data_IF_763376410713
#
_entry.id   IF_763376410713
#
_cell.length_a   1.000
_cell.length_b   1.000
_cell.length_c   1.000
_cell.angle_alpha   90.00
_cell.angle_beta   90.00
_cell.angle_gamma   90.00
#
_symmetry.space_group_name_H-M   'P 1'
#
loop_
_entity.id
_entity.type
_entity.pdbx_description
1 polymer ?
#
# COMPACT_ATOMS: atom_id res chain seq x y z
N UNK A 1 58.10 -8.14 -11.92
CA UNK A 1 57.26 -9.22 -11.35
C UNK A 1 56.03 -8.21 -10.51
N UNK A 2 56.33 -7.25 -9.60
CA UNK A 2 55.47 -6.28 -8.69
C UNK A 2 54.25 -5.43 -10.17
N UNK A 3 54.26 -5.19 -11.04
CA UNK A 3 53.52 -4.63 -11.47
C UNK A 3 52.36 -5.40 -12.62
N UNK A 4 53.32 -6.90 -12.68
CA UNK A 4 51.96 -8.14 -13.11
C UNK A 4 51.23 -7.79 -11.91
N UNK A 5 51.64 -8.46 -11.02
CA UNK A 5 50.60 -8.62 -9.24
C UNK A 5 49.70 -7.53 -9.11
N UNK A 6 49.93 -6.31 -9.52
CA UNK A 6 49.14 -5.26 -8.97
C UNK A 6 48.19 -5.52 -10.28
N UNK A 7 48.42 -5.12 -11.90
CA UNK A 7 47.59 -5.28 -12.71
C UNK A 7 46.55 -6.32 -12.85
N UNK A 8 46.79 -7.76 -12.32
CA UNK A 8 45.83 -9.12 -12.15
C UNK A 8 45.20 -8.70 -10.75
N UNK A 9 45.24 -8.21 -9.79
CA UNK A 9 44.74 -8.33 -8.44
C UNK A 9 44.06 -6.81 -8.78
N UNK A 10 44.23 -6.13 -9.27
CA UNK A 10 42.60 -4.89 -9.87
C UNK A 10 42.12 -5.80 -10.72
N UNK A 11 42.43 -6.42 -11.92
CA UNK A 11 41.22 -6.93 -12.57
C UNK A 11 40.10 -8.03 -11.97
N UNK A 12 41.06 -8.53 -10.58
CA UNK A 12 40.20 -9.45 -10.29
C UNK A 12 39.40 -8.31 -9.15
N UNK A 13 39.59 -7.50 -8.79
CA UNK A 13 38.85 -6.54 -7.63
C UNK A 13 37.95 -6.07 -8.86
N UNK A 14 38.02 -5.68 -10.23
CA UNK A 14 36.86 -4.87 -10.72
C UNK A 14 36.02 -6.73 -11.60
N UNK A 15 36.31 -7.10 -11.57
CA UNK A 15 35.43 -8.35 -11.95
C UNK A 15 34.79 -9.01 -10.77
N UNK A 16 35.16 -9.10 -9.72
CA UNK A 16 34.54 -9.13 -8.58
C UNK A 16 33.34 -8.05 -8.43
N UNK A 17 34.10 -7.26 -8.60
CA UNK A 17 32.61 -5.74 -8.12
C UNK A 17 31.48 -5.88 -9.30
N UNK A 18 31.83 -6.00 -10.05
CA UNK A 18 31.03 -6.31 -11.55
C UNK A 18 30.33 -7.63 -11.00
N UNK A 19 30.29 -8.55 -10.60
CA UNK A 19 29.74 -10.08 -9.71
C UNK A 19 28.73 -10.07 -9.38
N UNK A 20 29.18 -9.08 -7.95
CA UNK A 20 28.22 -8.81 -6.80
C UNK A 20 27.38 -7.76 -7.25
N UNK A 21 27.65 -6.68 -8.69
CA UNK A 21 26.55 -5.51 -8.67
C UNK A 21 26.01 -6.57 -9.84
N UNK A 22 25.77 -6.97 -10.48
CA UNK A 22 24.93 -8.19 -11.14
C UNK A 22 24.31 -9.01 -10.60
N UNK A 23 25.09 -9.74 -9.03
CA UNK A 23 23.70 -10.57 -8.33
C UNK A 23 22.96 -9.67 -7.36
N UNK A 24 23.41 -8.26 -7.12
CA UNK A 24 22.43 -7.32 -6.17
C UNK A 24 21.33 -6.92 -7.44
N UNK A 25 21.48 -6.98 -8.75
CA UNK A 25 20.46 -6.74 -9.71
C UNK A 25 19.57 -7.81 -10.16
N UNK A 26 20.21 -9.21 -9.86
CA UNK A 26 19.47 -10.30 -10.01
C UNK A 26 18.76 -10.23 -9.18
N UNK A 27 19.18 -10.23 -7.43
CA UNK A 27 18.28 -10.34 -6.36
C UNK A 27 16.95 -8.98 -6.06
N UNK A 28 17.26 -7.79 -6.79
CA UNK A 28 16.20 -6.82 -7.00
C UNK A 28 15.08 -7.56 -7.96
N UNK A 29 15.12 -8.28 -8.91
CA UNK A 29 13.98 -9.03 -10.01
C UNK A 29 13.76 -9.98 -9.19
N UNK A 30 13.49 -10.74 -8.20
CA UNK A 30 12.77 -11.26 -7.79
C UNK A 30 11.89 -10.87 -6.84
N UNK A 31 10.82 -10.01 -7.23
CA UNK A 31 9.26 -9.94 -6.39
C UNK A 31 8.58 -11.09 -7.06
N UNK A 32 8.26 -12.07 -5.94
CA UNK A 32 7.43 -13.31 -6.13
C UNK A 32 5.95 -12.85 -6.77
N UNK A 33 5.55 -13.65 -7.54
CA UNK A 33 4.17 -13.12 -7.70
C UNK A 33 3.08 -13.43 -6.51
N UNK A 34 2.43 -12.78 -5.88
CA UNK A 34 1.45 -13.19 -4.79
C UNK A 34 0.89 -14.99 -4.31
N UNK A 35 1.35 -15.89 -5.64
CA UNK A 35 1.36 -17.09 -5.43
C UNK A 35 1.99 -17.73 -4.77
N UNK A 36 3.27 -17.54 -4.98
CA UNK A 36 4.57 -17.45 -4.50
C UNK A 36 4.74 -17.75 -3.02
N UNK A 37 3.77 -17.05 -2.14
CA UNK A 37 3.63 -17.12 -0.36
C UNK A 37 3.19 -18.12 -0.35
N UNK A 38 3.92 -18.53 1.06
CA UNK A 38 3.25 -19.93 1.97
C UNK A 38 1.77 -19.63 2.60
N UNK A 39 1.09 -19.98 2.09
CA UNK A 39 -0.79 -19.68 2.46
C UNK A 39 -0.85 -20.62 4.09
N UNK A 40 -1.83 -19.67 4.95
CA UNK A 40 -2.13 -20.32 5.88
C UNK A 40 -2.95 -21.79 5.60
N UNK A 41 -2.44 -22.90 5.78
CA UNK A 41 -3.46 -23.96 5.42
C UNK A 41 -4.73 -23.98 6.35
N UNK A 42 -5.69 -22.76 5.81
CA UNK A 42 -6.84 -22.33 6.63
C UNK A 42 -8.37 -23.31 6.35
N UNK A 43 -8.72 -24.12 7.10
CA UNK A 43 -9.91 -25.65 7.31
C UNK A 43 -11.39 -24.86 6.76
N UNK A 44 -11.45 -24.14 5.31
CA UNK A 44 -12.62 -23.55 5.08
C UNK A 44 -13.29 -24.38 4.22
N UNK A 45 -14.06 -24.78 3.72
CA UNK A 45 -15.28 -25.05 2.29
C UNK A 45 -16.00 -24.19 1.84
N UNK A 46 -15.89 -23.40 0.87
CA UNK A 46 -16.33 -22.63 0.43
C UNK A 46 -18.03 -23.03 -0.31
N UNK A 47 -19.28 -22.59 0.44
CA UNK A 47 -20.58 -23.00 0.04
C UNK A 47 -20.22 -22.65 -2.02
N UNK A 48 -20.85 -23.33 -2.58
CA UNK A 48 -21.26 -23.52 -3.99
C UNK A 48 -22.19 -22.10 -4.18
N UNK A 49 -22.24 -20.94 -4.30
CA UNK A 49 -23.17 -20.04 -4.85
C UNK A 49 -23.36 -19.97 -6.74
N UNK A 50 -24.89 -20.17 -6.65
CA UNK A 50 -25.44 -19.82 -7.95
C UNK A 50 -25.61 -17.92 -8.03
N UNK A 51 -24.46 -17.14 -7.75
CA UNK A 51 -24.40 -16.26 -8.43
C UNK A 51 -24.83 -16.42 -9.97
N UNK A 52 -25.64 -15.21 -10.54
CA UNK A 52 -26.40 -15.18 -11.66
C UNK A 52 -25.01 -14.53 -12.56
N UNK A 53 -23.93 -15.64 -12.72
CA UNK A 53 -22.72 -15.11 -14.10
C UNK A 53 -23.59 -15.50 -15.47
N UNK A 54 -23.97 -14.08 -15.78
CA UNK A 54 -24.11 -14.09 -17.13
C UNK A 54 -23.51 -14.72 -18.33
N UNK A 55 -23.77 -15.80 -18.55
CA UNK A 55 -22.51 -16.77 -19.03
C UNK A 55 -22.61 -16.21 -20.64
N UNK A 56 -23.20 -15.38 -21.53
CA UNK A 56 -23.14 -14.80 -22.44
C UNK A 56 -22.37 -13.67 -22.17
N UNK A 57 -22.27 -13.18 -21.28
CA UNK A 57 -21.42 -11.86 -21.03
C UNK A 57 -19.78 -11.80 -21.41
N UNK A 58 -19.11 -12.88 -22.34
CA UNK A 58 -17.73 -13.31 -22.28
C UNK A 58 -17.20 -12.18 -23.18
N UNK A 59 -17.50 -11.39 -23.64
CA UNK A 59 -16.64 -10.17 -24.30
C UNK A 59 -17.29 -8.62 -23.83
N UNK A 60 -16.29 -7.97 -23.11
CA UNK A 60 -16.91 -6.56 -23.26
C UNK A 60 -16.25 -5.82 -24.59
N UNK A 61 -16.85 -5.15 -25.71
CA UNK A 61 -16.05 -4.58 -26.61
C UNK A 61 -15.34 -3.36 -25.91
N UNK A 62 -14.32 -3.27 -25.91
CA UNK A 62 -13.31 -2.76 -25.56
C UNK A 62 -13.34 -1.42 -26.25
N UNK A 63 -13.86 -0.41 -25.53
CA UNK A 63 -12.96 1.52 -26.23
C UNK A 63 -11.66 1.30 -25.80
N UNK A 64 -10.85 1.19 -27.05
CA UNK A 64 -9.39 1.29 -26.97
C UNK A 64 -9.37 2.30 -26.15
N UNK A 65 -9.43 2.37 -24.18
CA UNK A 65 -9.53 3.45 -23.20
C UNK A 65 -7.72 3.72 -23.65
N UNK A 66 -7.19 4.63 -24.50
CA UNK A 66 -5.76 5.31 -24.51
C UNK A 66 -5.45 5.63 -22.64
N UNK A 67 -4.61 4.64 -22.36
CA UNK A 67 -4.02 4.83 -21.13
C UNK A 67 -2.51 5.43 -21.19
N UNK A 68 -2.90 7.32 -21.97
CA UNK A 68 -1.93 7.50 -21.81
C UNK A 68 -0.30 7.57 -21.78
N UNK A 69 -0.02 7.31 -23.02
CA UNK A 69 1.80 7.57 -23.26
C UNK A 69 2.27 6.69 -22.08
N UNK A 70 2.84 5.00 -22.76
CA UNK A 70 3.76 4.13 -22.25
C UNK A 70 5.22 5.12 -22.17
N UNK A 71 5.12 6.66 -21.39
CA UNK A 71 6.03 6.94 -21.37
C UNK A 71 6.56 6.73 -19.48
N UNK A 72 7.44 5.43 -19.03
CA UNK A 72 7.47 5.45 -17.68
C UNK A 72 8.59 6.21 -17.21
N UNK A 73 7.98 7.39 -17.57
CA UNK A 73 8.82 8.61 -16.48
C UNK A 73 8.75 8.30 -15.12
N UNK A 74 9.89 8.49 -14.38
CA UNK A 74 9.91 8.09 -12.75
C UNK A 74 9.02 8.92 -12.10
N UNK A 75 8.16 8.46 -11.57
CA UNK A 75 7.53 9.76 -10.92
C UNK A 75 8.39 10.04 -9.33
N UNK A 76 9.08 9.45 -8.40
CA UNK A 76 9.75 9.68 -7.80
C UNK A 76 10.86 8.64 -7.43
N UNK A 77 12.24 8.81 -6.78
CA UNK A 77 13.29 8.14 -6.55
C UNK A 77 13.91 7.96 -5.06
N UNK A 78 13.62 6.90 -4.30
CA UNK A 78 13.91 6.10 -3.24
C UNK A 78 15.61 5.98 -3.03
N UNK A 79 16.06 6.61 -1.67
CA UNK A 79 17.63 6.26 -1.26
C UNK A 79 17.31 5.36 -0.11
N UNK A 80 17.96 4.73 -0.06
CA UNK A 80 17.78 3.56 1.16
C UNK A 80 17.04 2.29 1.00
N UNK A 81 16.99 1.55 2.13
CA UNK A 81 16.15 0.66 1.78
C UNK A 81 14.82 0.31 2.54
N UNK A 82 13.57 0.82 1.81
CA UNK A 82 12.34 1.40 2.77
C UNK A 82 11.63 0.27 3.22
N UNK A 83 12.35 -1.22 2.77
CA UNK A 83 11.26 -1.95 3.73
C UNK A 83 9.93 -2.51 3.72
N UNK A 84 9.14 -1.40 3.04
CA UNK A 84 7.64 -1.69 2.74
C UNK A 84 7.66 -0.88 0.65
N UNK A 85 6.80 -1.58 0.47
CA UNK A 85 6.11 -1.56 -1.29
C UNK A 85 5.19 -0.14 -1.29
N UNK A 86 4.79 0.25 0.09
CA UNK A 86 3.88 1.71 0.09
C UNK A 86 4.39 2.72 0.58
N UNK A 87 4.46 3.90 -0.13
CA UNK A 87 3.71 5.16 -0.16
C UNK A 87 2.46 5.63 0.61
N UNK A 88 2.10 6.44 1.36
CA UNK A 88 0.67 7.00 1.82
C UNK A 88 0.79 8.46 0.95
N UNK A 89 -0.15 8.83 0.09
CA UNK A 89 -0.11 10.10 -0.28
C UNK A 89 -1.32 10.53 0.79
N UNK A 90 -2.46 10.22 0.33
CA UNK A 90 -3.82 10.84 1.01
C UNK A 90 -4.70 9.38 1.35
N UNK A 91 -5.65 9.54 2.36
CA UNK A 91 -6.68 8.94 2.69
C UNK A 91 -7.67 9.13 1.78
N UNK A 92 -8.86 8.19 1.51
CA UNK A 92 -10.29 9.00 1.03
C UNK A 92 -11.16 7.70 2.40
N UNK A 93 -12.16 8.43 2.99
CA UNK A 93 -13.33 8.10 3.54
C UNK A 93 -14.57 8.33 3.74
N UNK A 94 -14.94 9.10 2.36
CA UNK A 94 -16.16 9.31 2.50
C UNK A 94 -16.71 8.83 0.84
N UNK A 95 -17.82 7.83 0.42
CA UNK A 95 -17.91 7.72 -0.84
C UNK A 95 -19.54 7.65 -0.61
N UNK A 96 -19.37 8.44 -1.82
CA UNK A 96 -20.83 9.26 -2.42
C UNK A 96 -20.68 8.77 -3.97
N UNK A 97 -21.68 8.19 -4.54
CA UNK A 97 -22.35 8.13 -6.21
C UNK A 97 -21.00 8.02 -6.87
N UNK A 98 -20.72 6.95 -6.46
CA UNK A 98 -19.79 5.98 -7.15
C UNK A 98 -18.05 6.19 -6.75
N UNK A 99 -17.42 7.27 -6.29
CA UNK A 99 -16.43 8.15 -5.74
C UNK A 99 -16.03 7.79 -4.46
N UNK A 100 -14.92 7.51 -4.06
CA UNK A 100 -13.94 8.14 -2.97
C UNK A 100 -13.79 9.18 -3.21
N UNK A 101 -14.03 10.38 -1.95
CA UNK A 101 -13.59 11.61 -1.60
C UNK A 101 -12.79 11.43 -0.15
N UNK A 102 -12.19 12.67 0.44
CA UNK A 102 -11.59 12.68 1.72
C UNK A 102 -12.52 13.75 1.87
N UNK A 103 -12.60 13.90 3.68
CA UNK A 103 -13.21 14.61 4.35
C UNK A 103 -12.20 14.69 5.80
N UNK A 104 -10.99 15.80 5.16
CA UNK A 104 -9.77 16.03 5.90
C UNK A 104 -10.03 16.72 7.47
N UNK A 105 -9.84 16.37 8.05
CA UNK A 105 -9.79 16.65 9.63
C UNK A 105 -9.42 18.19 9.97
N UNK A 106 -9.27 18.13 10.88
CA UNK A 106 -8.03 19.34 11.50
C UNK A 106 -6.92 19.25 10.98
N UNK A 107 -5.67 20.16 10.40
CA UNK A 107 -4.76 19.95 10.54
C UNK A 107 -3.55 20.59 11.58
N UNK A 108 -2.72 20.20 12.18
CA UNK A 108 -1.94 20.99 12.59
C UNK A 108 -0.16 21.41 11.82
N UNK A 109 0.09 22.55 12.29
CA UNK A 109 1.46 23.12 11.32
C UNK A 109 2.77 21.98 12.13
N UNK A 110 2.96 21.41 10.78
CA UNK A 110 4.17 20.61 11.02
C UNK A 110 5.58 21.51 10.83
N UNK A 111 6.66 21.32 11.80
CA UNK A 111 7.91 22.02 11.53
C UNK A 111 8.99 21.68 11.89
N UNK A 112 9.03 20.15 11.25
CA UNK A 112 10.13 19.01 11.26
C UNK A 112 10.37 18.39 13.29
N UNK A 113 9.08 18.62 14.10
CA UNK A 113 9.48 18.01 15.31
C UNK A 113 9.09 16.40 15.39
N UNK A 114 9.42 15.90 15.73
CA UNK A 114 9.59 14.05 16.23
C UNK A 114 7.25 14.12 16.54
N UNK A 115 6.89 13.27 16.00
CA UNK A 115 5.95 12.69 16.06
C UNK A 115 5.47 11.93 16.88
N UNK A 116 4.71 11.27 17.60
CA UNK A 116 4.09 10.11 18.57
C UNK A 116 2.70 9.71 17.46
N UNK A 117 3.10 8.44 18.30
CA UNK A 117 2.46 7.39 17.03
C UNK A 117 1.47 6.56 18.20
N UNK A 118 0.02 6.55 17.64
CA UNK A 118 -1.00 6.15 18.16
C UNK A 118 -0.93 4.25 17.87
N UNK A 119 0.32 4.15 17.98
CA UNK A 119 0.13 2.56 18.28
C UNK A 119 0.67 2.09 19.66
N UNK A 120 -0.25 0.80 20.07
CA UNK A 120 -0.07 0.61 22.09
C UNK A 120 0.86 -0.83 21.96
N UNK A 121 0.24 -1.85 20.46
CA UNK A 121 0.16 -3.03 20.54
C UNK A 121 1.17 -3.41 19.40
N UNK A 122 2.37 -4.09 19.98
CA UNK A 122 3.48 -4.88 18.55
C UNK A 122 3.80 -5.90 19.18
N UNK A 123 4.51 -7.03 18.82
CA UNK A 123 5.48 -8.17 19.01
C UNK A 123 6.52 -7.25 18.38
N UNK A 124 6.88 -6.75 17.92
CA UNK A 124 8.43 -6.56 17.39
C UNK A 124 8.54 -5.04 16.68
N UNK A 125 9.26 -4.09 16.64
CA UNK A 125 9.33 -3.14 15.65
C UNK A 125 10.72 -2.58 15.35
N UNK A 126 10.71 -2.03 13.43
CA UNK A 126 12.35 -1.77 13.17
C UNK A 126 12.21 -0.32 12.93
N UNK A 127 13.08 0.88 13.14
CA UNK A 127 12.96 1.71 12.51
C UNK A 127 13.89 2.25 11.21
N UNK A 128 13.54 2.97 10.52
CA UNK A 128 14.28 2.98 9.18
C UNK A 128 14.56 4.62 9.13
N UNK A 129 14.93 4.86 8.04
CA UNK A 129 15.28 6.12 7.27
C UNK A 129 15.44 5.99 5.46
N UNK A 130 15.31 6.49 5.37
CA UNK A 130 15.00 6.83 3.50
C UNK A 130 14.96 8.52 3.28
N UNK A 131 15.77 8.34 1.97
CA UNK A 131 15.21 9.68 1.14
C UNK A 131 14.87 9.73 0.18
N UNK A 132 13.74 10.14 -0.24
CA UNK A 132 12.56 10.68 -1.14
C UNK A 132 12.72 11.90 -2.04
N UNK A 133 12.95 11.70 -3.70
CA UNK A 133 13.20 12.93 -4.26
C UNK A 133 11.89 12.65 -5.24
N UNK A 134 10.90 13.49 -5.16
CA UNK A 134 9.53 13.73 -6.29
C UNK A 134 10.45 14.43 -7.54
N UNK A 135 9.96 13.78 -8.53
CA UNK A 135 10.10 14.39 -9.89
C UNK A 135 9.17 15.08 -11.06
N UNK A 136 7.20 14.17 -9.99
CA UNK A 136 6.56 15.62 -10.26
C UNK A 136 5.74 15.51 -9.09
N UNK A 137 4.52 16.47 -9.12
CA UNK A 137 3.86 17.24 -8.07
C UNK A 137 2.83 16.23 -7.53
N UNK A 138 3.06 15.91 -6.48
CA UNK A 138 2.61 14.77 -5.83
C UNK A 138 1.14 15.52 -5.72
N UNK A 139 0.03 16.21 -5.76
CA UNK A 139 -1.00 16.98 -5.52
C UNK A 139 -1.08 17.61 -4.49
N UNK A 140 0.00 18.20 -4.02
CA UNK A 140 0.10 18.78 -2.91
C UNK A 140 0.82 17.57 -1.69
N UNK A 141 0.57 16.55 -1.46
CA UNK A 141 0.64 15.39 -0.58
C UNK A 141 1.86 15.07 -0.79
N UNK A 142 2.75 15.01 0.21
CA UNK A 142 4.16 14.11 0.55
C UNK A 142 3.99 12.70 1.19
N UNK A 143 4.63 11.86 -0.04
CA UNK A 143 4.50 10.56 0.24
C UNK A 143 5.24 10.06 1.25
N UNK A 144 4.69 9.57 2.33
CA UNK A 144 5.61 8.66 3.21
C UNK A 144 5.36 6.96 3.74
N UNK A 145 5.84 6.43 4.32
CA UNK A 145 5.78 5.28 4.63
C UNK A 145 4.95 5.28 5.77
N UNK A 146 4.32 4.21 6.22
CA UNK A 146 3.27 4.17 7.27
C UNK A 146 3.91 4.21 8.82
N UNK A 147 3.44 5.26 9.55
CA UNK A 147 4.15 5.18 10.93
C UNK A 147 5.27 6.51 10.57
N UNK A 148 5.06 7.35 9.89
CA UNK A 148 6.09 8.00 9.76
C UNK A 148 6.79 9.07 11.59
N UNK A 149 7.56 9.46 11.73
CA UNK A 149 8.39 9.50 13.12
C UNK A 149 8.84 11.14 13.10
N UNK A 150 9.34 11.48 11.72
CA UNK A 150 9.66 12.07 11.98
C UNK A 150 10.29 12.86 10.21
N UNK A 151 9.87 14.05 9.70
CA UNK A 151 10.41 14.17 8.29
C UNK A 151 11.36 15.37 8.34
N UNK A 152 12.44 15.69 7.91
CA UNK A 152 13.55 16.96 7.06
C UNK A 152 13.13 17.40 6.04
N UNK A 153 12.28 18.25 6.10
CA UNK A 153 11.58 19.20 5.36
C UNK A 153 12.33 20.43 5.11
N UNK A 154 12.09 21.59 3.98
CA UNK A 154 12.96 22.82 3.91
C UNK A 154 11.66 23.98 4.58
N UNK A 155 10.51 23.34 4.41
CA UNK A 155 9.19 24.47 4.23
C UNK A 155 8.16 23.69 5.54
N UNK A 156 6.90 24.84 6.31
CA UNK A 156 6.52 24.16 7.41
C UNK A 156 5.45 23.52 6.66
N UNK A 157 4.89 22.39 6.76
CA UNK A 157 3.88 21.25 6.21
C UNK A 157 2.44 21.16 6.95
N UNK A 158 1.56 21.16 6.50
CA UNK A 158 0.05 20.67 7.47
C UNK A 158 0.17 19.53 7.14
N UNK A 159 -0.19 19.01 8.61
CA UNK A 159 -0.21 17.34 9.00
C UNK A 159 -1.39 17.00 9.85
N UNK A 160 -1.98 15.64 9.25
CA UNK A 160 -3.41 15.59 9.68
C UNK A 160 -3.07 14.26 10.36
N UNK A 161 -3.29 14.34 11.82
CA UNK A 161 -3.32 13.09 12.81
C UNK A 161 -3.49 11.86 12.64
N UNK A 162 -4.75 12.32 12.21
CA UNK A 162 -5.64 10.82 12.42
C UNK A 162 -5.33 9.67 10.77
N UNK A 163 -5.37 10.68 9.99
CA UNK A 163 -4.71 9.96 8.10
C UNK A 163 -3.23 10.07 8.63
N UNK A 164 -2.42 10.04 9.35
CA UNK A 164 -0.65 10.88 9.53
C UNK A 164 -0.34 10.73 7.85
N UNK A 165 -1.61 11.99 7.34
CA UNK A 165 -0.63 12.50 5.68
C UNK A 165 -0.18 13.62 6.18
N UNK A 166 0.83 14.26 5.26
CA UNK A 166 1.33 15.66 5.01
C UNK A 166 0.93 16.78 3.45
N UNK A 167 0.49 17.18 3.91
CA UNK A 167 0.10 18.22 2.67
C UNK A 167 0.87 19.58 2.34
N UNK A 168 1.44 19.76 1.07
CA UNK A 168 2.67 20.89 1.05
C UNK A 168 1.84 21.91 -0.02
N UNK A 169 1.99 23.34 -0.12
CA UNK A 169 1.74 24.19 -0.88
C UNK A 169 3.13 24.47 -1.83
N UNK A 170 4.01 24.04 -1.06
CA UNK A 170 5.29 24.58 -1.99
C UNK A 170 6.18 23.04 -2.48
N UNK A 171 6.47 23.54 -3.78
CA UNK A 171 7.29 22.50 -4.61
C UNK A 171 8.01 21.79 -3.69
N UNK A 172 7.96 20.53 -3.51
CA UNK A 172 8.74 19.30 -2.96
C UNK A 172 10.23 19.37 -3.31
N UNK A 173 10.81 19.69 -2.55
CA UNK A 173 12.75 19.10 -2.76
C UNK A 173 12.47 17.60 -2.18
N UNK A 174 13.79 17.19 -2.49
CA UNK A 174 14.26 15.57 -1.83
C UNK A 174 14.31 15.93 -0.26
N UNK A 175 13.63 14.92 0.62
CA UNK A 175 13.63 15.13 2.11
C UNK A 175 13.94 13.99 2.32
N UNK A 176 14.17 13.78 3.80
CA UNK A 176 14.60 12.02 4.70
C UNK A 176 13.81 11.83 5.28
N UNK A 177 12.85 10.93 5.81
CA UNK A 177 12.07 10.66 6.89
C UNK A 177 12.51 9.12 7.24
N UNK A 178 11.86 9.12 8.20
CA UNK A 178 12.20 8.54 10.01
C UNK A 178 10.82 7.98 10.30
N UNK A 179 10.77 6.18 10.23
CA UNK A 179 9.20 5.64 10.20
C UNK A 179 9.56 4.13 11.07
N UNK A 180 8.69 3.97 11.52
CA UNK A 180 8.45 2.54 12.28
C UNK A 180 7.99 1.65 11.26
N UNK A 181 8.47 0.34 11.37
CA UNK A 181 7.89 -1.10 10.86
C UNK A 181 7.43 -1.75 11.81
N UNK A 182 6.10 -1.81 12.45
CA UNK A 182 5.78 -2.74 13.53
C UNK A 182 5.53 -3.82 12.62
N UNK A 183 5.61 -5.09 13.58
CA UNK A 183 5.71 -6.83 13.10
C UNK A 183 4.32 -7.02 14.51
N UNK A 184 3.59 -7.46 13.89
CA UNK A 184 2.17 -8.72 14.48
C UNK A 184 2.25 -10.15 14.57
N UNK A 185 1.98 -10.66 15.76
CA UNK A 185 1.72 -12.25 15.44
C UNK A 185 0.07 -12.53 15.29
N UNK A 186 -0.29 -13.21 14.81
CA UNK A 186 -1.06 -13.93 14.46
C UNK A 186 -2.25 -13.95 15.88
N UNK A 187 -1.41 -14.67 16.77
CA UNK A 187 -1.90 -14.65 18.50
C UNK A 187 -2.40 -13.32 18.66
N UNK A 188 -2.10 -12.16 18.41
CA UNK A 188 -1.79 -10.58 18.92
C UNK A 188 -2.65 -10.31 18.03
N UNK A 189 -3.00 -9.99 17.11
CA UNK A 189 -4.33 -9.78 16.09
C UNK A 189 -5.34 -10.16 16.42
N UNK A 190 -5.83 -11.93 16.33
CA UNK A 190 -6.80 -12.61 16.88
C UNK A 190 -7.66 -11.91 18.37
N UNK A 191 -6.73 -11.42 19.43
CA UNK A 191 -6.79 -10.43 20.13
C UNK A 191 -7.56 -9.51 20.06
N UNK A 192 -6.68 -8.70 19.32
CA UNK A 192 -7.10 -7.15 19.00
C UNK A 192 -9.09 -6.86 18.23
N UNK A 193 -9.25 -5.57 18.76
CA UNK A 193 -9.98 -5.28 18.16
C UNK A 193 -10.26 -3.76 17.57
N UNK A 194 -11.07 -3.99 16.03
CA UNK A 194 -10.80 -2.69 15.58
C UNK A 194 -11.53 -1.87 16.61
N UNK A 195 -10.95 -0.57 16.23
CA UNK A 195 -11.83 0.51 16.78
C UNK A 195 -12.57 1.41 16.11
N UNK A 196 -13.97 1.43 16.37
CA UNK A 196 -15.45 1.79 15.86
C UNK A 196 -15.14 3.30 15.57
N UNK A 197 -14.69 3.90 14.25
CA UNK A 197 -15.07 5.17 13.59
C UNK A 197 -16.16 5.52 13.04
N UNK A 198 -17.43 5.78 13.51
CA UNK A 198 -18.46 6.13 12.66
C UNK A 198 -18.16 6.73 11.31
N UNK A 199 -17.48 7.85 10.90
CA UNK A 199 -17.06 8.13 9.72
C UNK A 199 -16.83 6.87 8.98
N UNK A 200 -15.95 6.12 8.76
CA UNK A 200 -15.89 4.96 8.37
C UNK A 200 -17.04 3.90 8.32
N UNK A 201 -17.84 4.19 8.91
CA UNK A 201 -18.92 2.62 8.53
C UNK A 201 -20.47 3.40 7.90
N UNK A 202 -19.89 4.59 7.15
CA UNK A 202 -20.72 5.50 6.45
C UNK A 202 -20.94 4.35 5.42
N UNK A 203 -22.25 3.70 4.57
CA UNK A 203 -22.51 3.18 3.60
C UNK A 203 -23.20 4.04 2.74
N UNK A 204 -23.68 4.08 1.74
CA UNK A 204 -24.87 5.03 1.32
C UNK A 204 -26.32 3.97 1.32
N UNK A 205 -27.11 4.31 1.55
CA UNK A 205 -28.12 3.69 1.71
C UNK A 205 -29.09 2.50 0.22
N UNK A 206 -28.72 2.57 -0.94
CA UNK A 206 -28.73 2.11 -1.84
C UNK A 206 -27.56 0.71 -1.78
N UNK A 207 -26.48 1.06 -1.29
CA UNK A 207 -25.69 -0.08 -1.22
C UNK A 207 -25.74 -1.17 0.25
N UNK A 208 -26.79 -0.22 1.32
CA UNK A 208 -26.60 -1.10 2.58
C UNK A 208 -27.10 -2.35 2.64
N UNK A 209 -28.24 -3.18 1.78
CA UNK A 209 -28.52 -4.26 2.09
C UNK A 209 -27.81 -5.10 1.33
N UNK A 210 -27.65 -4.88 0.38
CA UNK A 210 -26.43 -5.67 -0.86
C UNK A 210 -25.16 -6.13 -0.57
N UNK A 211 -24.33 -5.02 0.24
CA UNK A 211 -23.14 -5.07 0.89
C UNK A 211 -22.80 -5.62 2.39
N UNK A 212 -24.00 -5.63 3.37
CA UNK A 212 -24.43 -5.80 4.61
C UNK A 212 -24.53 -7.34 4.07
N UNK A 213 -25.38 -7.93 3.51
CA UNK A 213 -25.71 -9.01 3.18
C UNK A 213 -24.33 -9.85 2.81
N UNK A 214 -23.97 -9.54 1.72
CA UNK A 214 -22.46 -9.95 1.18
C UNK A 214 -21.29 -10.17 2.56
N UNK A 215 -21.51 -9.08 3.37
CA UNK A 215 -20.59 -9.06 4.12
C UNK A 215 -20.87 -10.16 5.24
N UNK A 216 -22.02 -10.41 5.62
CA UNK A 216 -22.12 -11.01 6.83
C UNK A 216 -22.07 -12.42 6.30
N UNK A 217 -22.36 -13.15 5.03
CA UNK A 217 -21.83 -14.21 4.53
C UNK A 217 -20.78 -14.49 4.49
N UNK A 218 -19.61 -13.85 4.02
CA UNK A 218 -18.25 -13.81 3.90
C UNK A 218 -18.15 -14.11 5.18
N UNK A 219 -18.36 -13.27 6.54
CA UNK A 219 -18.04 -13.50 7.69
C UNK A 219 -18.49 -14.27 8.43
N UNK A 220 -19.51 -14.85 7.98
CA UNK A 220 -20.52 -15.33 9.27
C UNK A 220 -20.11 -16.14 10.19
N UNK A 221 -18.77 -16.89 9.66
CA UNK A 221 -18.27 -17.83 10.50
C UNK A 221 -16.81 -17.20 11.11
N UNK A 222 -16.83 -16.60 11.17
CA UNK A 222 -15.49 -15.73 12.20
C UNK A 222 -15.69 -15.36 13.49
N UNK A 223 -14.33 -15.62 14.08
CA UNK A 223 -14.85 -15.35 15.65
C UNK A 223 -14.26 -14.08 16.11
N UNK A 224 -12.90 -13.43 15.13
CA UNK A 224 -12.52 -12.09 15.20
C UNK A 224 -12.61 -11.12 14.74
N UNK A 225 -12.09 -10.52 14.47
CA UNK A 225 -12.00 -9.02 13.81
C UNK A 225 -11.16 -9.27 12.96
N UNK A 226 -10.39 -9.75 13.31
CA UNK A 226 -8.90 -10.32 12.11
C UNK A 226 -9.64 -11.62 11.34
N UNK A 227 -9.88 -12.81 11.92
CA UNK A 227 -10.68 -13.48 11.03
C UNK A 227 -11.58 -13.00 10.16
N UNK A 228 -12.63 -12.22 10.50
CA UNK A 228 -12.97 -11.21 9.48
C UNK A 228 -12.59 -10.97 8.07
N UNK A 229 -11.58 -10.32 8.41
CA UNK A 229 -10.76 -9.09 7.26
C UNK A 229 -9.84 -10.46 6.57
N UNK A 230 -9.53 -11.46 7.26
CA UNK A 230 -8.80 -12.35 6.27
C UNK A 230 -9.80 -13.44 5.35
N UNK A 231 -11.21 -13.36 5.84
CA UNK A 231 -12.41 -13.70 5.13
C UNK A 231 -12.39 -12.91 3.98
N UNK A 232 -12.57 -11.40 4.04
CA UNK A 232 -12.71 -10.92 2.80
C UNK A 232 -11.53 -10.94 2.27
N UNK A 233 -10.07 -10.99 2.42
CA UNK A 233 -9.40 -11.00 1.61
C UNK A 233 -9.04 -12.63 1.07
N UNK A 234 -9.63 -13.72 1.44
CA UNK A 234 -9.68 -14.77 0.68
C UNK A 234 -11.02 -14.80 -0.38
N UNK A 235 -12.00 -13.88 0.13
CA UNK A 235 -13.08 -13.78 -0.86
C UNK A 235 -12.85 -13.10 -1.81
N UNK A 236 -11.83 -11.93 -1.89
CA UNK A 236 -11.76 -11.22 -3.21
C UNK A 236 -10.65 -12.00 -4.16
N UNK A 237 -9.78 -12.39 -3.16
CA UNK A 237 -8.67 -13.06 -4.27
C UNK A 237 -9.32 -14.34 -4.68
N UNK A 238 -9.99 -15.29 -4.11
CA UNK A 238 -11.14 -16.56 -5.04
C UNK A 238 -12.12 -16.15 -5.96
N UNK A 239 -12.46 -14.64 -5.88
CA UNK A 239 -13.56 -14.63 -6.86
C UNK A 239 -13.22 -13.49 -7.87
N UNK A 240 -12.37 -12.49 -7.67
CA UNK A 240 -12.28 -11.31 -8.36
C UNK A 240 -10.57 -11.86 -8.88
N UNK A 241 -10.49 -11.55 -10.12
CA UNK A 241 -9.10 -11.36 -11.07
C UNK A 241 -8.76 -9.93 -11.46
N UNK A 242 -7.90 -9.44 -10.53
CA UNK A 242 -7.21 -8.35 -10.77
C UNK A 242 -7.29 -8.11 -12.51
N UNK A 243 -6.93 -6.55 -12.89
CA UNK A 243 -7.56 -6.26 -14.12
C UNK A 243 -6.79 -4.66 -14.04
N UNK A 244 -6.26 -4.33 -15.79
CA UNK A 244 -6.06 -2.89 -15.66
C UNK A 244 -7.17 -2.08 -16.27
N UNK A 245 -8.19 -3.03 -16.70
CA UNK A 245 -9.13 -2.60 -17.51
C UNK A 245 -10.63 -3.26 -16.78
N UNK A 246 -10.73 -1.94 -15.71
CA UNK A 246 -11.95 -1.58 -15.49
C UNK A 246 -13.41 -1.59 -16.31
N UNK A 247 -14.19 -2.03 -15.93
CA UNK A 247 -15.45 -1.06 -16.42
C UNK A 247 -16.22 -0.18 -16.31
N UNK A 248 -16.59 0.62 -16.30
CA UNK A 248 -17.53 2.14 -15.73
C UNK A 248 -18.33 1.48 -14.64
N UNK A 249 -18.13 2.04 -13.81
CA UNK A 249 -19.46 2.12 -12.78
C UNK A 249 -20.53 1.98 -13.44
N UNK A 250 -21.74 1.33 -12.58
CA UNK A 250 -22.98 1.21 -13.26
C UNK A 250 -23.46 2.73 -13.48
N UNK A 251 -24.30 3.39 -14.50
CA UNK A 251 -25.28 4.54 -14.08
C UNK A 251 -26.03 4.81 -13.22
N UNK A 252 -25.47 5.77 -12.29
CA UNK A 252 -26.53 6.13 -10.91
C UNK A 252 -25.94 5.06 -10.07
N UNK A 253 -24.74 4.84 -9.94
CA UNK A 253 -23.52 4.28 -8.65
C UNK A 253 -23.12 5.27 -8.04
#
# INVERSE_FOLDING_TARGET
MYRQQRTIALLACTILGVLLLSYSIYSLNQVPPLNEFERPNIPFDFPEMDIPMNPEQTRLEIPEIDIGNTSSDPVLKIYGQPNTQYLRLQTYDDYYSGTWDNSLTQSVTYNGESLDLDVNLWTDYSQHNITITPFTDTIGYIPTPQNPVHLNLSDPTQFFEDAQIFQTQSALGAYEIEYILYAYSDSLMNVSKVKEMPQYLEVPEYLHEDIHDLAEEITRNTTTDYEAILALEDYLESYYEYNLSAAAPPSGV
#
